data_IF_341472277121
#
_entry.id   IF_341472277121
#
_cell.length_a   1.000
_cell.length_b   1.000
_cell.length_c   1.000
_cell.angle_alpha   90.00
_cell.angle_beta   90.00
_cell.angle_gamma   90.00
#
_symmetry.space_group_name_H-M   'P 1'
#
loop_
_entity.id
_entity.type
_entity.pdbx_description
1 polymer ?
#
# COMPACT_ATOMS: atom_id res chain seq x y z
N UNK A 1 -49.04 -50.87 13.23
CA UNK A 1 -48.26 -49.76 11.97
C UNK A 1 -46.91 -49.68 12.48
N UNK A 2 -46.17 -49.89 11.48
CA UNK A 2 -45.76 -49.06 9.99
C UNK A 2 -45.80 -47.60 10.27
N UNK A 3 -44.75 -46.55 10.10
CA UNK A 3 -43.44 -47.15 8.82
C UNK A 3 -42.88 -45.25 9.49
N UNK A 4 -41.54 -45.08 8.72
CA UNK A 4 -40.56 -45.81 8.25
C UNK A 4 -39.34 -45.13 9.23
N UNK A 5 -38.01 -45.82 8.85
CA UNK A 5 -36.90 -45.00 8.95
C UNK A 5 -36.00 -45.27 7.81
N UNK A 6 -35.59 -43.71 7.23
CA UNK A 6 -35.35 -43.68 5.95
C UNK A 6 -33.45 -44.14 6.29
N UNK A 7 -33.15 -45.04 5.79
CA UNK A 7 -31.61 -45.17 5.60
C UNK A 7 -31.08 -44.77 4.38
N UNK A 8 -29.90 -44.17 4.51
CA UNK A 8 -29.29 -44.03 3.32
C UNK A 8 -27.95 -45.04 3.64
N UNK A 9 -27.75 -46.49 2.77
CA UNK A 9 -27.10 -46.73 2.61
C UNK A 9 -26.26 -46.10 0.67
N UNK A 10 -25.20 -45.87 0.99
CA UNK A 10 -24.39 -45.13 0.11
C UNK A 10 -23.56 -46.71 -0.17
N UNK A 11 -23.83 -47.69 -0.72
CA UNK A 11 -22.76 -48.48 -1.16
C UNK A 11 -21.55 -48.20 -1.76
N UNK A 12 -20.39 -48.89 -1.72
CA UNK A 12 -19.04 -49.09 -2.42
C UNK A 12 -19.96 -48.59 -3.81
N UNK A 13 -19.07 -47.32 -4.29
CA UNK A 13 -19.02 -47.15 -5.52
C UNK A 13 -17.81 -47.69 -6.44
N UNK A 14 -17.71 -49.51 -7.05
CA UNK A 14 -17.13 -49.78 -7.66
C UNK A 14 -17.16 -49.32 -9.01
N UNK A 15 -16.32 -48.23 -9.53
CA UNK A 15 -15.45 -48.04 -11.65
C UNK A 15 -14.39 -49.36 -11.45
N UNK A 16 -14.63 -49.97 -11.98
CA UNK A 16 -13.93 -50.74 -13.10
C UNK A 16 -14.15 -50.64 -14.01
N UNK A 17 -12.69 -50.26 -14.25
CA UNK A 17 -12.92 -49.72 -16.39
C UNK A 17 -11.76 -50.66 -16.41
N UNK A 18 -12.47 -51.18 -17.74
CA UNK A 18 -11.43 -52.97 -18.34
C UNK A 18 -10.52 -52.31 -19.03
N UNK A 19 -9.37 -52.48 -18.73
CA UNK A 19 -8.31 -52.86 -18.94
C UNK A 19 -6.93 -53.65 -18.24
N UNK A 20 -6.00 -54.73 -18.99
CA UNK A 20 -5.56 -55.78 -18.19
C UNK A 20 -4.13 -55.02 -17.62
N UNK A 21 -4.15 -54.44 -15.94
CA UNK A 21 -2.76 -54.23 -15.60
C UNK A 21 -3.57 -54.30 -13.60
N UNK A 22 -2.12 -54.30 -12.95
CA UNK A 22 -2.66 -54.36 -11.55
C UNK A 22 -2.54 -53.42 -11.24
N UNK A 23 -3.83 -53.07 -10.36
CA UNK A 23 -3.98 -52.04 -9.76
C UNK A 23 -3.22 -51.94 -8.38
N UNK A 24 -2.55 -50.76 -8.05
CA UNK A 24 -1.61 -50.60 -7.28
C UNK A 24 -2.76 -49.41 -6.41
N UNK A 25 -3.00 -50.29 -5.23
CA UNK A 25 -3.78 -49.07 -4.34
C UNK A 25 -2.94 -47.85 -3.28
N UNK A 26 -3.10 -46.62 -3.86
CA UNK A 26 -2.94 -45.46 -3.00
C UNK A 26 -3.75 -45.24 -1.80
N UNK A 27 -3.54 -45.34 -0.75
CA UNK A 27 -4.55 -44.63 0.38
C UNK A 27 -3.64 -43.18 0.45
N UNK A 28 -4.52 -42.02 0.20
CA UNK A 28 -4.33 -40.83 0.88
C UNK A 28 -5.08 -40.57 2.23
N UNK A 29 -4.40 -41.00 3.50
CA UNK A 29 -5.24 -40.36 4.47
C UNK A 29 -4.95 -38.89 4.46
N UNK A 30 -5.77 -38.20 4.32
CA UNK A 30 -5.86 -36.91 4.66
C UNK A 30 -6.52 -36.74 6.65
N UNK A 31 -6.06 -36.81 7.51
CA UNK A 31 -6.86 -36.71 8.96
C UNK A 31 -5.59 -37.06 9.85
N UNK A 32 -5.51 -35.83 10.62
CA UNK A 32 -4.72 -35.22 11.54
C UNK A 32 -5.69 -35.77 13.16
N UNK A 33 -5.60 -36.97 13.89
CA UNK A 33 -5.83 -36.86 14.54
C UNK A 33 -5.04 -38.13 15.61
N UNK A 34 -4.93 -38.20 16.74
CA UNK A 34 -4.32 -39.26 17.54
C UNK A 34 -5.49 -39.85 18.07
N UNK A 35 -5.71 -41.04 17.55
CA UNK A 35 -6.29 -41.63 18.58
C UNK A 35 -5.83 -43.47 18.70
N UNK A 36 -5.26 -43.92 19.59
CA UNK A 36 -4.96 -45.58 19.81
C UNK A 36 -6.05 -46.46 19.65
N UNK A 37 -5.97 -46.87 18.54
CA UNK A 37 -7.03 -48.36 18.56
C UNK A 37 -5.84 -49.22 19.01
N UNK A 38 -6.59 -50.23 20.28
CA UNK A 38 -5.38 -50.96 20.97
C UNK A 38 -5.98 -52.21 20.36
N UNK A 39 -4.51 -52.94 19.47
CA UNK A 39 -4.59 -53.66 18.51
C UNK A 39 -4.16 -54.87 19.68
N UNK A 40 -5.09 -55.87 19.66
CA UNK A 40 -4.91 -57.10 20.41
C UNK A 40 -3.73 -57.83 19.98
N UNK A 41 -2.48 -58.20 20.62
CA UNK A 41 -1.55 -58.23 20.41
C UNK A 41 -1.53 -59.90 20.89
N UNK A 42 -1.51 -60.52 19.24
CA UNK A 42 -1.08 -62.19 20.26
C UNK A 42 0.48 -62.14 19.82
N UNK A 43 0.83 -62.22 20.86
CA UNK A 43 2.62 -62.78 20.86
C UNK A 43 2.90 -63.49 20.12
N UNK A 44 4.03 -63.22 18.72
CA UNK A 44 4.71 -64.02 17.75
C UNK A 44 6.24 -63.29 18.73
N UNK A 45 6.70 -64.65 19.22
CA UNK A 45 8.21 -64.38 19.18
C UNK A 45 8.70 -64.39 17.97
N UNK A 46 8.85 -63.65 17.10
CA UNK A 46 10.05 -64.05 16.28
C UNK A 46 11.00 -62.46 16.62
N UNK A 47 12.51 -62.88 16.23
CA UNK A 47 13.46 -61.93 16.73
C UNK A 47 13.64 -60.75 15.63
N UNK A 48 13.34 -60.23 14.70
CA UNK A 48 13.28 -59.55 13.92
C UNK A 48 13.34 -58.10 14.14
N UNK A 49 14.29 -57.42 14.31
CA UNK A 49 14.46 -55.93 14.75
C UNK A 49 13.94 -55.32 13.83
N UNK A 50 12.13 -54.27 13.78
CA UNK A 50 11.60 -54.08 13.27
C UNK A 50 12.19 -52.39 12.86
N UNK A 51 13.25 -52.17 12.40
CA UNK A 51 13.81 -50.82 12.18
C UNK A 51 12.59 -49.79 11.26
N UNK A 52 11.96 -49.18 12.13
CA UNK A 52 11.35 -47.84 11.46
C UNK A 52 12.41 -46.77 11.15
N UNK A 53 12.49 -46.83 9.74
CA UNK A 53 13.24 -46.02 8.93
C UNK A 53 12.23 -44.60 9.12
N UNK A 54 13.15 -43.87 9.69
CA UNK A 54 12.50 -42.10 9.56
C UNK A 54 12.44 -41.50 8.53
N UNK A 55 11.74 -41.22 7.56
CA UNK A 55 11.44 -40.71 6.30
C UNK A 55 11.61 -39.34 6.14
N UNK A 56 12.90 -39.03 6.14
CA UNK A 56 12.85 -37.57 6.37
C UNK A 56 12.76 -36.71 4.91
N UNK A 57 11.78 -36.01 4.95
CA UNK A 57 11.30 -35.20 3.75
C UNK A 57 12.13 -34.20 2.80
N UNK A 58 13.51 -33.86 3.76
CA UNK A 58 14.27 -32.85 2.88
C UNK A 58 14.99 -33.54 1.36
N UNK A 59 15.45 -35.05 1.46
CA UNK A 59 16.40 -35.62 0.05
C UNK A 59 14.93 -35.24 -1.02
N UNK A 60 13.74 -35.38 -0.28
CA UNK A 60 12.64 -35.28 -1.50
C UNK A 60 13.15 -33.86 -2.63
N UNK A 61 12.46 -32.82 -1.29
CA UNK A 61 12.41 -31.70 -1.83
C UNK A 61 14.30 -31.43 -2.95
N UNK A 62 15.36 -31.60 -2.44
CA UNK A 62 16.47 -31.77 -3.48
C UNK A 62 16.21 -32.20 -4.52
N UNK A 63 15.58 -33.62 -4.73
CA UNK A 63 15.21 -34.41 -6.07
C UNK A 63 14.17 -33.78 -6.86
N UNK A 64 12.85 -33.33 -6.65
CA UNK A 64 12.06 -32.28 -6.65
C UNK A 64 12.64 -30.90 -7.21
N UNK A 65 13.61 -30.28 -6.96
CA UNK A 65 14.53 -29.04 -7.48
C UNK A 65 15.48 -29.75 -8.48
N UNK A 66 15.59 -30.55 -8.40
CA UNK A 66 16.97 -31.20 -9.15
C UNK A 66 15.94 -31.49 -11.12
N UNK A 67 14.82 -32.03 -11.18
CA UNK A 67 13.83 -32.88 -11.71
C UNK A 67 13.17 -31.15 -12.62
N UNK A 68 12.69 -29.85 -11.60
CA UNK A 68 12.36 -28.80 -12.35
C UNK A 68 13.44 -28.02 -12.81
N UNK A 69 14.72 -28.28 -12.19
CA UNK A 69 15.95 -27.33 -13.22
C UNK A 69 15.97 -28.07 -14.11
N UNK A 70 16.39 -29.44 -14.28
CA UNK A 70 16.51 -30.11 -15.41
C UNK A 70 15.17 -29.55 -16.74
N UNK A 71 14.07 -30.03 -16.24
CA UNK A 71 13.23 -29.71 -16.94
C UNK A 71 13.10 -28.11 -17.73
N UNK A 72 13.74 -26.94 -16.92
CA UNK A 72 13.60 -25.88 -17.55
C UNK A 72 14.88 -25.41 -18.47
N UNK A 73 16.24 -25.82 -17.77
CA UNK A 73 16.88 -26.02 -19.29
C UNK A 73 16.54 -27.34 -20.68
N UNK A 74 15.88 -27.88 -20.46
CA UNK A 74 15.23 -28.42 -21.38
C UNK A 74 14.47 -27.75 -22.70
N UNK A 75 13.34 -27.42 -22.11
CA UNK A 75 12.45 -26.17 -22.93
C UNK A 75 12.69 -24.79 -22.31
N UNK A 76 14.25 -24.18 -22.73
CA UNK A 76 14.87 -23.37 -22.30
C UNK A 76 13.71 -21.63 -23.47
N UNK A 77 13.21 -21.78 -24.23
CA UNK A 77 12.42 -20.82 -25.07
C UNK A 77 11.25 -20.67 -24.52
N UNK A 78 10.82 -21.80 -23.99
CA UNK A 78 9.52 -21.47 -23.46
C UNK A 78 9.60 -21.19 -21.43
N UNK A 79 10.72 -21.50 -21.09
CA UNK A 79 10.96 -20.63 -19.45
C UNK A 79 11.28 -19.55 -19.67
N UNK A 80 11.96 -18.93 -21.43
CA UNK A 80 12.83 -17.88 -20.99
C UNK A 80 11.39 -17.17 -20.98
N UNK A 81 10.77 -17.31 -22.25
CA UNK A 81 9.18 -16.36 -22.45
C UNK A 81 8.62 -15.89 -21.48
N UNK A 82 7.95 -17.19 -20.76
CA UNK A 82 7.28 -17.12 -19.23
C UNK A 82 8.23 -16.09 -17.98
N UNK A 83 9.51 -16.44 -17.98
CA UNK A 83 10.40 -15.96 -17.18
C UNK A 83 10.13 -14.14 -17.31
N UNK A 84 10.34 -14.01 -18.57
CA UNK A 84 10.38 -12.76 -18.83
C UNK A 84 8.98 -11.41 -18.50
N UNK A 85 7.95 -12.69 -18.87
CA UNK A 85 6.66 -11.94 -18.48
C UNK A 85 6.40 -11.64 -17.43
N UNK A 86 6.41 -12.85 -16.18
CA UNK A 86 6.60 -12.63 -14.91
C UNK A 86 7.39 -11.87 -14.39
N UNK A 87 8.74 -11.60 -14.82
CA UNK A 87 9.99 -10.41 -14.29
C UNK A 87 9.31 -9.26 -14.53
N UNK A 88 8.95 -8.93 -15.86
CA UNK A 88 8.21 -7.27 -15.97
C UNK A 88 6.76 -7.03 -15.07
N UNK A 89 5.76 -7.88 -14.97
CA UNK A 89 4.66 -8.12 -14.26
C UNK A 89 5.30 -7.47 -13.22
N UNK A 90 5.64 -8.25 -12.40
CA UNK A 90 6.31 -7.86 -10.77
C UNK A 90 7.52 -6.51 -10.51
N UNK A 91 8.01 -6.22 -12.14
CA UNK A 91 9.10 -5.19 -12.04
C UNK A 91 7.40 -3.90 -12.03
N UNK A 92 6.83 -4.03 -12.90
CA UNK A 92 5.66 -3.14 -13.35
C UNK A 92 4.78 -2.93 -11.85
N UNK A 93 4.53 -3.48 -11.22
CA UNK A 93 4.06 -4.02 -9.95
C UNK A 93 4.85 -3.48 -9.10
N UNK A 94 6.16 -3.67 -8.45
CA UNK A 94 6.83 -2.98 -7.34
C UNK A 94 6.98 -1.27 -8.20
N UNK A 95 7.01 -1.06 -8.97
CA UNK A 95 7.12 0.49 -9.44
C UNK A 95 5.97 1.25 -9.04
N UNK A 96 4.68 0.82 -9.81
CA UNK A 96 3.49 0.83 -9.78
C UNK A 96 2.74 1.63 -7.64
N UNK A 97 3.32 0.29 -6.85
CA UNK A 97 3.51 -0.05 -5.20
C UNK A 97 4.33 1.43 -4.68
N UNK A 98 5.73 1.51 -5.56
CA UNK A 98 7.00 2.21 -4.78
C UNK A 98 6.50 3.87 -5.11
N UNK A 99 5.78 4.29 -6.43
CA UNK A 99 5.05 5.46 -7.26
C UNK A 99 4.33 5.72 -5.46
N UNK A 100 3.25 4.61 -5.47
CA UNK A 100 2.19 4.74 -4.36
C UNK A 100 2.65 5.48 -3.15
N UNK A 101 3.94 4.22 -2.70
CA UNK A 101 4.54 4.55 -1.52
C UNK A 101 5.06 5.90 -1.14
N UNK A 102 5.58 6.45 -2.57
CA UNK A 102 6.31 7.98 -2.33
C UNK A 102 4.98 8.62 -2.55
N UNK A 103 3.94 8.99 -3.01
CA UNK A 103 3.20 10.07 -2.94
C UNK A 103 2.32 9.75 -1.35
N UNK A 104 2.04 9.10 -1.12
CA UNK A 104 1.68 9.02 0.64
C UNK A 104 3.28 9.16 1.40
N UNK A 105 4.14 9.38 0.86
CA UNK A 105 5.57 9.26 1.75
C UNK A 105 5.34 10.87 2.54
N UNK A 106 4.96 11.82 1.41
CA UNK A 106 5.45 13.38 1.49
C UNK A 106 4.34 14.19 3.04
N UNK A 107 2.85 13.70 3.19
CA UNK A 107 2.35 14.10 3.86
C UNK A 107 2.63 13.98 5.56
N UNK A 108 3.39 13.04 5.89
CA UNK A 108 3.60 12.59 7.12
C UNK A 108 4.62 13.31 7.93
N UNK A 109 5.02 14.31 7.80
CA UNK A 109 5.69 15.37 8.51
C UNK A 109 4.61 16.28 9.66
N UNK A 110 3.52 16.63 8.85
CA UNK A 110 2.70 16.84 10.00
C UNK A 110 2.65 15.89 11.67
N UNK A 111 2.46 16.72 12.84
CA UNK A 111 2.05 16.04 13.98
C UNK A 111 1.07 15.39 14.27
N UNK A 112 -0.27 15.85 13.64
CA UNK A 112 -1.43 15.62 13.96
C UNK A 112 -2.60 15.12 12.59
N UNK A 113 -1.97 14.57 11.53
CA UNK A 113 -2.73 14.59 9.84
C UNK A 113 -4.27 14.00 9.84
N UNK A 114 -4.16 13.03 10.98
CA UNK A 114 -5.78 12.76 11.42
C UNK A 114 -6.84 13.88 11.96
N UNK A 115 -6.22 14.92 12.32
CA UNK A 115 -7.16 15.55 12.55
C UNK A 115 -7.26 17.13 11.75
N UNK A 116 -6.44 17.08 10.54
CA UNK A 116 -6.23 18.23 9.61
C UNK A 116 -7.81 17.59 8.26
N UNK A 117 -8.58 18.52 8.11
CA UNK A 117 -9.35 18.37 7.60
C UNK A 117 -9.85 20.06 6.92
N UNK A 118 -9.98 19.51 5.19
CA UNK A 118 -10.30 20.79 4.21
C UNK A 118 -11.64 20.44 3.97
N UNK A 119 -12.28 21.58 4.54
CA UNK A 119 -13.89 22.10 4.36
C UNK A 119 -13.98 22.49 3.13
N UNK A 120 -14.98 21.66 1.87
CA UNK A 120 -15.61 22.12 0.62
C UNK A 120 -17.11 21.85 0.31
N UNK A 121 -17.23 22.90 0.17
CA UNK A 121 -18.91 23.09 -0.87
C UNK A 121 -18.87 22.34 -2.14
N UNK A 122 -19.54 21.53 -2.32
CA UNK A 122 -19.41 20.37 -3.41
C UNK A 122 -20.63 21.42 -4.19
N UNK A 123 -19.76 21.73 -5.33
CA UNK A 123 -20.20 22.57 -6.51
C UNK A 123 -20.01 21.59 -7.65
N UNK A 124 -21.16 21.24 -8.05
CA UNK A 124 -20.79 20.24 -9.60
C UNK A 124 -20.71 21.28 -10.97
N UNK A 125 -19.29 20.87 -11.40
CA UNK A 125 -19.32 22.41 -12.52
C UNK A 125 -19.20 20.95 -13.60
N UNK A 126 -19.13 21.39 -14.48
CA UNK A 126 -18.90 21.00 -16.09
C UNK A 126 -17.26 20.24 -15.83
N UNK A 127 -16.38 21.24 -15.45
CA UNK A 127 -15.41 20.51 -15.27
C UNK A 127 -14.74 19.49 -13.69
N UNK A 128 -15.92 19.21 -13.18
CA UNK A 128 -15.40 18.40 -11.98
C UNK A 128 -16.18 18.91 -10.68
N UNK A 129 -15.44 18.16 -9.59
CA UNK A 129 -15.84 18.86 -8.29
C UNK A 129 -14.66 20.13 -7.61
N UNK A 130 -15.20 21.22 -8.01
CA UNK A 130 -14.64 22.02 -7.86
C UNK A 130 -15.36 22.69 -6.44
N UNK A 131 -14.60 22.20 -5.21
CA UNK A 131 -14.63 22.36 -4.04
C UNK A 131 -14.14 23.90 -3.45
N UNK A 132 -14.90 24.86 -3.06
CA UNK A 132 -14.83 26.14 -2.62
C UNK A 132 -15.86 26.03 -1.03
N UNK A 133 -15.19 26.92 -0.05
CA UNK A 133 -15.50 27.30 1.31
C UNK A 133 -15.95 28.58 1.49
N UNK A 134 -17.48 29.18 1.98
CA UNK A 134 -17.19 30.35 1.70
C UNK A 134 -16.19 30.64 2.92
N UNK A 135 -15.63 32.03 3.03
CA UNK A 135 -14.48 32.13 3.75
C UNK A 135 -15.04 33.19 5.10
N UNK A 136 -16.01 33.61 4.80
CA UNK A 136 -16.71 34.26 6.04
C UNK A 136 -17.38 33.42 7.16
N UNK A 137 -17.66 32.25 6.73
CA UNK A 137 -18.06 30.90 7.75
C UNK A 137 -16.61 30.35 8.57
N UNK A 138 -15.55 30.04 7.69
CA UNK A 138 -14.35 30.14 8.44
C UNK A 138 -14.49 30.19 9.53
N UNK A 139 -14.56 31.87 10.25
CA UNK A 139 -14.39 32.19 11.67
C UNK A 139 -15.87 31.78 12.67
N UNK A 140 -16.78 31.50 11.92
CA UNK A 140 -18.17 31.40 12.25
C UNK A 140 -17.97 30.17 13.13
N UNK A 141 -17.50 28.86 12.04
CA UNK A 141 -16.92 27.87 12.35
C UNK A 141 -16.52 27.14 13.49
N UNK A 142 -15.16 27.93 13.64
CA UNK A 142 -14.00 27.77 14.47
C UNK A 142 -14.78 28.69 16.02
N UNK A 143 -15.83 29.33 15.96
CA UNK A 143 -16.08 29.53 17.04
C UNK A 143 -17.57 29.25 17.64
N UNK A 144 -18.20 28.73 16.95
CA UNK A 144 -19.58 27.78 17.20
C UNK A 144 -19.96 26.55 17.23
N UNK A 145 -18.65 25.54 16.74
CA UNK A 145 -18.34 24.27 16.85
C UNK A 145 -17.43 24.13 17.20
N UNK A 146 -17.56 23.56 18.82
CA UNK A 146 -16.80 23.04 20.04
C UNK A 146 -15.94 21.56 19.06
N UNK A 147 -15.98 21.36 18.22
CA UNK A 147 -15.37 20.07 17.70
C UNK A 147 -13.95 20.35 17.23
N UNK A 148 -14.07 22.35 16.19
CA UNK A 148 -13.25 23.30 15.54
C UNK A 148 -12.09 23.42 16.44
N UNK A 149 -11.11 22.77 16.51
CA UNK A 149 -9.97 23.85 17.88
C UNK A 149 -9.15 25.07 16.95
N UNK A 150 -8.89 25.37 15.83
CA UNK A 150 -8.54 25.87 14.74
C UNK A 150 -8.99 26.06 13.32
N UNK A 151 -9.17 26.77 12.63
CA UNK A 151 -10.03 27.10 11.26
C UNK A 151 -9.13 27.98 10.66
N UNK A 152 -8.34 27.94 9.59
CA UNK A 152 -7.60 28.92 8.42
C UNK A 152 -8.26 29.01 7.29
N UNK A 153 -8.14 29.69 6.79
CA UNK A 153 -8.39 29.94 5.14
C UNK A 153 -7.21 29.23 4.11
N UNK A 154 -7.60 29.10 3.05
CA UNK A 154 -6.44 28.42 1.88
C UNK A 154 -6.91 28.73 1.16
N UNK A 155 -5.56 29.43 -0.25
CA UNK A 155 -6.48 29.67 -1.50
C UNK A 155 -4.78 30.24 -2.38
N UNK A 156 -5.07 29.57 -3.50
CA UNK A 156 -4.33 29.03 -4.36
C UNK A 156 -4.28 29.78 -5.67
N UNK A 157 -3.15 30.85 -5.98
CA UNK A 157 -3.79 31.33 -7.28
C UNK A 157 -2.18 31.46 -8.47
N UNK A 158 -2.34 31.72 -9.89
CA UNK A 158 -0.80 31.91 -10.60
C UNK A 158 -0.82 33.05 -10.46
N UNK A 159 0.24 33.90 -9.88
CA UNK A 159 0.49 35.06 -9.88
C UNK A 159 1.63 34.98 -10.87
N UNK A 160 1.77 36.42 -11.38
CA UNK A 160 3.31 36.95 -11.78
C UNK A 160 4.20 37.72 -11.27
N UNK A 161 5.31 36.65 -11.06
CA UNK A 161 6.29 37.05 -9.55
C UNK A 161 7.86 37.74 -10.39
N UNK A 162 8.01 38.81 -10.17
CA UNK A 162 9.25 39.35 -10.68
C UNK A 162 10.08 39.68 -9.23
N UNK A 163 11.52 39.80 -9.45
CA UNK A 163 12.74 39.76 -8.33
C UNK A 163 13.16 41.15 -9.33
N UNK A 164 13.28 42.25 -8.06
CA UNK A 164 13.62 43.48 -9.12
C UNK A 164 13.57 43.79 -11.17
N UNK A 165 14.86 43.66 -11.82
CA UNK A 165 14.38 43.57 -13.18
C UNK A 165 14.54 42.56 -14.11
N UNK A 166 14.75 41.36 -13.63
CA UNK A 166 15.12 40.54 -13.56
C UNK A 166 13.50 39.66 -14.83
N UNK A 167 13.81 38.27 -15.42
CA UNK A 167 12.33 37.84 -16.13
C UNK A 167 11.37 37.34 -14.91
N UNK A 168 10.07 37.72 -15.38
CA UNK A 168 8.42 37.57 -15.05
C UNK A 168 8.39 35.73 -14.89
N UNK A 169 8.12 35.14 -13.65
CA UNK A 169 7.51 34.12 -13.89
C UNK A 169 6.38 33.67 -13.44
N UNK A 170 5.18 33.10 -14.02
CA UNK A 170 3.92 32.41 -13.80
C UNK A 170 3.94 31.53 -12.36
N UNK A 171 4.15 32.20 -10.80
CA UNK A 171 4.00 31.11 -10.06
C UNK A 171 3.02 30.40 -9.48
N UNK A 172 2.45 29.88 -8.61
CA UNK A 172 1.33 29.53 -7.79
C UNK A 172 1.90 29.73 -6.33
N UNK A 173 0.70 31.12 -6.18
CA UNK A 173 0.84 31.47 -4.86
C UNK A 173 0.02 31.37 -3.89
N UNK A 174 0.28 31.06 -2.85
CA UNK A 174 -0.62 30.61 -1.66
C UNK A 174 -1.09 31.78 -0.85
N UNK A 175 -2.24 31.95 -0.31
CA UNK A 175 -2.99 32.74 0.46
C UNK A 175 -3.36 31.98 1.32
N UNK A 176 -3.37 32.82 2.68
CA UNK A 176 -3.55 32.04 4.20
C UNK A 176 -3.82 33.16 5.38
N UNK A 177 -4.47 32.29 6.54
CA UNK A 177 -4.55 33.07 7.81
C UNK A 177 -3.19 32.99 8.56
N UNK A 178 -2.64 33.85 9.26
CA UNK A 178 -1.81 33.39 10.53
C UNK A 178 -1.42 32.35 11.49
N UNK A 179 -2.89 31.54 11.27
CA UNK A 179 -2.69 30.38 12.47
C UNK A 179 -2.34 29.17 11.48
N UNK A 180 -2.20 29.14 10.15
CA UNK A 180 -1.59 27.76 9.23
C UNK A 180 -0.33 27.27 9.58
N UNK A 181 0.62 28.25 10.14
CA UNK A 181 2.21 27.41 11.04
C UNK A 181 1.51 26.98 11.86
N UNK A 182 0.58 27.27 12.60
CA UNK A 182 -0.02 26.44 13.85
C UNK A 182 -0.38 25.28 13.56
N UNK A 183 -1.09 25.16 12.18
CA UNK A 183 -2.01 23.52 12.19
C UNK A 183 -0.82 22.52 11.37
N UNK A 184 0.02 23.26 10.14
CA UNK A 184 1.15 22.56 9.72
C UNK A 184 2.41 23.20 10.04
N UNK A 185 3.29 21.82 10.85
CA UNK A 185 5.12 22.16 11.18
C UNK A 185 5.43 22.06 9.93
N UNK A 186 6.24 22.93 9.34
CA UNK A 186 7.16 23.65 8.50
C UNK A 186 8.19 23.98 9.17
N UNK A 187 9.27 22.97 8.67
CA UNK A 187 10.97 23.39 9.78
C UNK A 187 11.36 24.46 8.62
N UNK A 188 11.75 25.67 10.07
CA UNK A 188 11.79 26.85 9.34
C UNK A 188 13.12 26.86 9.13
N UNK A 189 14.06 27.58 8.03
CA UNK A 189 15.63 27.33 8.06
C UNK A 189 15.90 28.73 8.12
N UNK A 190 15.02 30.10 7.62
CA UNK A 190 15.93 31.28 8.20
C UNK A 190 14.88 32.68 8.06
N UNK A 191 14.98 33.41 8.67
CA UNK A 191 13.99 34.51 8.71
C UNK A 191 12.69 34.19 10.39
N UNK A 192 11.63 34.62 10.27
CA UNK A 192 10.25 34.53 11.40
C UNK A 192 9.39 33.93 10.53
N UNK A 193 8.38 32.95 11.12
CA UNK A 193 7.54 32.61 10.42
C UNK A 193 6.28 33.21 11.12
N UNK A 194 6.04 34.16 10.95
CA UNK A 194 4.99 35.33 11.85
C UNK A 194 4.92 36.35 9.81
N UNK A 195 3.60 35.47 9.73
CA UNK A 195 2.87 36.42 8.57
C UNK A 195 1.86 37.07 9.14
N UNK A 196 1.70 37.82 10.33
CA UNK A 196 0.85 38.75 10.81
C UNK A 196 0.81 39.82 10.03
N UNK A 197 1.68 40.25 9.01
CA UNK A 197 1.96 41.69 8.25
C UNK A 197 1.03 40.79 6.57
N UNK A 198 0.18 41.68 6.34
CA UNK A 198 -0.49 41.78 4.63
C UNK A 198 0.92 41.23 3.64
N UNK A 199 1.48 42.11 3.60
CA UNK A 199 2.94 42.00 2.59
C UNK A 199 3.71 40.73 2.72
N UNK A 200 3.90 40.35 4.03
CA UNK A 200 4.62 39.12 4.73
C UNK A 200 4.90 38.18 3.27
N UNK A 201 6.09 37.70 2.60
CA UNK A 201 6.01 36.10 2.15
C UNK A 201 6.80 35.71 2.88
N UNK A 202 6.37 33.62 2.41
CA UNK A 202 7.27 32.68 2.83
C UNK A 202 7.44 32.30 1.51
N UNK A 203 8.80 31.81 1.32
CA UNK A 203 9.79 30.73 0.29
C UNK A 203 10.21 29.83 0.65
N UNK A 204 10.11 28.48 -0.11
CA UNK A 204 10.29 27.11 -0.52
C UNK A 204 12.46 27.80 -0.55
N UNK A 205 13.01 26.95 0.11
CA UNK A 205 14.69 26.52 -0.40
C UNK A 205 14.53 27.02 -1.98
N UNK A 206 13.98 26.43 -2.43
CA UNK A 206 14.12 25.86 -3.76
C UNK A 206 13.72 27.75 -4.52
N UNK A 207 12.72 28.03 -4.62
CA UNK A 207 12.30 29.71 -4.96
C UNK A 207 12.88 30.92 -4.12
N UNK A 208 13.46 30.70 -3.32
CA UNK A 208 14.68 31.38 -2.71
C UNK A 208 15.64 31.55 -3.38
N UNK A 209 16.12 30.27 -4.09
CA UNK A 209 17.73 30.04 -4.61
C UNK A 209 16.96 30.18 -5.75
N UNK A 210 16.01 30.13 -6.80
CA UNK A 210 15.84 30.35 -8.02
C UNK A 210 15.61 31.77 -8.35
N UNK A 211 15.08 32.96 -7.04
CA UNK A 211 15.46 34.52 -6.98
C UNK A 211 16.11 35.32 -7.01
N UNK A 212 16.90 34.60 -5.90
CA UNK A 212 18.37 35.52 -4.71
C UNK A 212 19.21 34.48 -5.22
N UNK A 213 19.64 33.80 -5.67
CA UNK A 213 20.73 32.35 -6.22
C UNK A 213 21.33 32.01 -4.90
N UNK A 214 22.39 32.43 -4.25
CA UNK A 214 22.93 32.59 -3.30
C UNK A 214 23.28 33.39 -2.61
N UNK A 215 22.18 34.89 -2.54
CA UNK A 215 22.23 35.58 -2.26
C UNK A 215 21.19 35.70 -0.96
N UNK A 216 21.22 35.97 0.27
CA UNK A 216 20.19 35.95 1.56
C UNK A 216 18.85 37.19 0.83
N UNK A 217 17.59 36.11 1.03
CA UNK A 217 16.34 36.85 0.67
C UNK A 217 15.92 37.62 1.57
N UNK A 218 15.96 37.97 2.74
CA UNK A 218 15.61 38.36 3.92
C UNK A 218 15.39 39.89 3.70
N UNK A 219 14.70 40.22 4.26
CA UNK A 219 14.56 42.07 3.89
C UNK A 219 14.37 42.53 2.40
N UNK A 220 14.54 41.83 1.32
CA UNK A 220 14.23 41.94 0.06
C UNK A 220 12.92 41.66 -0.42
N UNK A 221 12.49 43.08 -1.34
CA UNK A 221 11.11 42.38 -2.17
C UNK A 221 10.88 41.64 -3.28
N UNK A 222 10.07 41.40 -2.99
CA UNK A 222 9.00 40.90 -4.68
C UNK A 222 7.97 41.51 -4.73
N UNK A 223 7.91 41.37 -6.26
CA UNK A 223 6.84 41.97 -6.97
C UNK A 223 5.81 41.12 -7.52
N UNK A 224 4.85 40.89 -7.20
CA UNK A 224 3.53 40.39 -6.97
C UNK A 224 2.26 40.92 -8.29
N UNK A 225 2.27 40.33 -9.14
CA UNK A 225 0.96 41.12 -10.05
C UNK A 225 0.21 39.90 -11.13
#
# INVERSE_FOLDING_TARGET
>A
MREWKVKWHISTIVICSESEHPCISYSYDAGFNVQMIGLKIRKIETGHKIAFYRQTSFPMIFNYCKIVFRNLWMHKNYTVINLVGMAIGIAAMVWAFQVYRYAFSFDNFHHDPDHVYRALTNKKDVQGLQGSFPMAAVRTAANEFAGIKSAVCYSGRFLNVRYDNNETFAEYVHFTDPGFFHLFNFPLIAGICDINDPVSVLLTEDMARKYFGSQDPIGKPLVLY
#
